data_IF_381777866797
#
_entry.id   IF_381777866797
#
_cell.length_a   1.000
_cell.length_b   1.000
_cell.length_c   1.000
_cell.angle_alpha   90.00
_cell.angle_beta   90.00
_cell.angle_gamma   90.00
#
_symmetry.space_group_name_H-M   'P 1'
#
loop_
_entity.id
_entity.type
_entity.pdbx_description
1 polymer ?
#
# COMPACT_ATOMS: atom_id res chain seq x y z
N UNK A 1 -36.37 -63.15 -21.27
CA UNK A 1 -35.78 -62.66 -22.02
C UNK A 1 -34.92 -61.67 -21.56
N UNK A 2 -34.06 -61.28 -20.45
CA UNK A 2 -34.02 -60.33 -19.70
C UNK A 2 -32.69 -59.24 -20.51
N UNK A 3 -32.93 -58.72 -20.92
CA UNK A 3 -31.90 -57.53 -21.39
C UNK A 3 -31.24 -56.62 -20.37
N UNK A 4 -29.72 -57.04 -19.71
CA UNK A 4 -29.32 -56.45 -18.53
C UNK A 4 -28.32 -55.10 -19.90
N UNK A 5 -28.99 -54.00 -19.21
CA UNK A 5 -27.70 -52.59 -19.92
C UNK A 5 -27.28 -52.86 -18.41
N UNK A 6 -25.83 -52.70 -18.75
CA UNK A 6 -24.64 -52.49 -17.62
C UNK A 6 -23.80 -50.89 -18.28
N UNK A 7 -24.63 -49.61 -18.16
CA UNK A 7 -23.54 -48.72 -18.61
C UNK A 7 -23.35 -48.01 -16.17
N UNK A 8 -21.90 -47.68 -16.83
CA UNK A 8 -21.28 -47.34 -15.50
C UNK A 8 -20.89 -46.06 -16.13
N UNK A 9 -21.89 -44.58 -16.02
CA UNK A 9 -21.09 -43.55 -16.49
C UNK A 9 -20.54 -43.20 -15.29
N UNK A 10 -19.05 -42.91 -15.50
CA UNK A 10 -18.87 -42.21 -13.88
C UNK A 10 -18.99 -40.83 -14.22
N UNK A 11 -19.86 -40.35 -13.64
CA UNK A 11 -20.07 -39.16 -13.20
C UNK A 11 -18.75 -38.10 -13.00
N UNK A 12 -17.84 -37.46 -13.63
CA UNK A 12 -16.96 -36.66 -13.12
C UNK A 12 -17.41 -35.34 -12.24
N UNK A 13 -17.76 -35.24 -11.94
CA UNK A 13 -18.44 -34.00 -11.38
C UNK A 13 -16.88 -33.08 -11.17
N UNK A 14 -16.99 -32.06 -12.24
CA UNK A 14 -16.00 -31.00 -12.27
C UNK A 14 -16.53 -29.76 -11.31
N UNK A 15 -16.22 -29.76 -9.83
CA UNK A 15 -16.23 -28.75 -9.38
C UNK A 15 -16.14 -27.35 -9.42
N UNK A 16 -17.08 -26.40 -10.41
CA UNK A 16 -16.00 -25.10 -10.59
C UNK A 16 -15.64 -24.68 -8.96
N UNK A 17 -14.47 -24.37 -8.55
CA UNK A 17 -14.48 -23.43 -7.49
C UNK A 17 -14.39 -21.98 -8.64
N UNK A 18 -15.23 -20.74 -8.65
CA UNK A 18 -15.14 -19.82 -8.95
C UNK A 18 -14.12 -18.66 -8.36
N UNK A 19 -13.16 -18.95 -9.61
CA UNK A 19 -11.71 -18.09 -9.30
C UNK A 19 -12.16 -16.63 -9.35
N UNK A 20 -12.40 -16.03 -8.17
CA UNK A 20 -12.73 -14.58 -7.94
C UNK A 20 -11.18 -13.95 -8.70
N UNK A 21 -11.71 -12.52 -9.28
CA UNK A 21 -9.91 -12.23 -10.27
C UNK A 21 -10.01 -11.57 -8.80
N UNK A 22 -8.96 -11.43 -8.09
CA UNK A 22 -8.80 -10.38 -7.12
C UNK A 22 -7.76 -9.38 -8.09
N UNK A 23 -8.52 -7.81 -7.86
CA UNK A 23 -7.76 -6.75 -8.45
C UNK A 23 -6.49 -6.25 -7.61
N UNK A 24 -6.00 -5.63 -8.29
CA UNK A 24 -5.11 -4.97 -7.72
C UNK A 24 -6.07 -3.53 -6.64
N UNK A 25 -5.43 -3.38 -5.34
CA UNK A 25 -5.67 -2.24 -4.48
C UNK A 25 -5.71 -0.91 -5.01
N UNK A 26 -6.22 -0.23 -5.53
CA UNK A 26 -6.35 1.52 -6.18
C UNK A 26 -5.92 2.66 -5.11
N UNK A 27 -5.46 3.82 -5.39
CA UNK A 27 -5.28 4.56 -4.21
C UNK A 27 -6.81 5.26 -4.93
N UNK A 28 -7.74 6.02 -4.04
CA UNK A 28 -8.65 7.23 -4.58
C UNK A 28 -8.63 7.97 -3.43
N UNK A 29 -8.54 9.40 -4.27
CA UNK A 29 -8.38 10.56 -3.87
C UNK A 29 -9.99 11.99 -3.95
N UNK A 30 -10.79 11.55 -3.15
CA UNK A 30 -12.12 11.87 -3.53
C UNK A 30 -11.91 13.49 -3.94
N UNK A 31 -13.09 13.70 -4.88
CA UNK A 31 -12.90 14.93 -5.74
C UNK A 31 -12.13 15.23 -6.68
N UNK A 32 -10.67 14.73 -6.91
CA UNK A 32 -9.74 14.89 -7.42
C UNK A 32 -10.24 14.77 -9.11
N UNK A 33 -9.67 15.83 -9.46
CA UNK A 33 -10.09 15.94 -11.43
C UNK A 33 -8.43 15.80 -11.39
N UNK A 34 -8.12 15.29 -12.78
CA UNK A 34 -7.09 14.90 -13.78
C UNK A 34 -6.17 13.68 -12.76
N UNK A 35 -4.99 13.53 -13.39
CA UNK A 35 -3.74 12.68 -12.92
C UNK A 35 -3.59 12.70 -11.16
N UNK A 36 -3.70 12.16 -10.67
CA UNK A 36 -3.44 12.46 -9.11
C UNK A 36 -1.85 11.73 -8.85
N UNK A 37 -1.44 10.80 -10.20
CA UNK A 37 0.02 10.64 -10.04
C UNK A 37 1.31 11.50 -10.89
N UNK A 38 2.61 12.07 -10.00
CA UNK A 38 3.18 12.97 -10.88
C UNK A 38 4.62 12.48 -10.39
N UNK A 39 4.86 12.75 -11.82
CA UNK A 39 6.42 12.34 -12.34
C UNK A 39 7.70 13.14 -11.38
N UNK A 40 8.96 12.38 -10.90
CA UNK A 40 9.70 12.89 -10.30
C UNK A 40 11.13 12.41 -10.98
N UNK A 41 11.84 13.35 -10.46
CA UNK A 41 13.33 12.72 -11.16
C UNK A 41 14.92 13.06 -10.00
N UNK A 42 15.43 12.22 -9.94
CA UNK A 42 16.78 12.84 -8.61
C UNK A 42 17.53 14.25 -8.82
N UNK A 43 17.56 14.38 -10.00
CA UNK A 43 17.27 15.95 -9.96
C UNK A 43 16.69 17.07 -9.09
N UNK A 44 15.65 16.64 -8.95
CA UNK A 44 14.73 17.74 -7.96
C UNK A 44 14.87 17.72 -6.56
N UNK A 45 15.53 16.19 -6.19
CA UNK A 45 16.16 16.15 -4.74
C UNK A 45 16.78 17.56 -4.10
N UNK A 46 16.28 18.29 -3.42
CA UNK A 46 17.16 19.72 -3.00
C UNK A 46 17.29 19.84 -1.46
N UNK A 47 16.79 18.79 -0.81
CA UNK A 47 16.76 18.93 0.67
C UNK A 47 16.27 20.13 1.31
N UNK A 48 15.22 20.99 0.56
CA UNK A 48 14.81 22.48 1.36
C UNK A 48 13.67 22.37 2.55
N UNK A 49 13.81 23.48 3.23
CA UNK A 49 13.44 23.38 4.88
C UNK A 49 11.73 23.19 4.49
N UNK A 50 10.54 22.25 4.99
CA UNK A 50 9.57 22.54 5.12
C UNK A 50 8.89 24.12 5.35
N UNK A 51 8.61 24.33 3.95
CA UNK A 51 7.79 25.27 3.54
C UNK A 51 6.08 24.80 2.77
N UNK A 52 5.08 24.38 3.20
CA UNK A 52 4.35 24.91 2.67
C UNK A 52 3.92 25.84 1.41
N UNK A 53 4.45 26.88 1.17
CA UNK A 53 3.62 27.34 0.08
C UNK A 53 4.55 26.98 -1.48
N UNK A 54 5.78 26.32 -1.59
CA UNK A 54 6.45 26.44 -2.92
C UNK A 54 5.30 25.57 -3.66
N UNK A 55 5.45 25.58 -4.70
CA UNK A 55 4.35 25.05 -5.69
C UNK A 55 4.78 24.50 -6.95
N UNK A 56 5.83 23.98 -6.98
CA UNK A 56 6.82 22.91 -8.17
C UNK A 56 7.83 22.24 -7.77
N UNK A 57 7.52 21.77 -5.97
CA UNK A 57 8.14 21.00 -5.75
C UNK A 57 7.22 20.06 -4.97
N UNK A 58 8.06 18.17 -5.15
CA UNK A 58 6.91 17.80 -4.29
C UNK A 58 6.87 17.85 -2.83
N UNK A 59 5.58 17.72 -2.16
CA UNK A 59 5.78 18.04 -1.25
C UNK A 59 6.69 17.22 0.34
N UNK A 60 7.26 16.18 -0.07
CA UNK A 60 7.71 14.88 0.26
C UNK A 60 9.33 15.47 0.18
N UNK A 61 9.82 16.38 -0.28
CA UNK A 61 11.43 16.93 -0.91
C UNK A 61 12.08 18.12 0.29
N UNK A 62 11.62 17.75 1.66
CA UNK A 62 12.66 18.48 2.80
C UNK A 62 13.71 18.02 2.97
N UNK A 63 14.45 18.99 3.49
CA UNK A 63 15.63 18.58 4.53
C UNK A 63 15.22 17.72 5.39
N UNK A 64 15.79 16.38 5.64
CA UNK A 64 15.29 15.71 7.25
C UNK A 64 16.75 15.93 8.48
N UNK A 65 16.54 15.86 9.05
CA UNK A 65 16.73 16.33 10.50
C UNK A 65 17.55 14.66 10.85
N UNK A 66 17.50 13.43 10.40
CA UNK A 66 18.44 12.38 9.85
C UNK A 66 19.19 12.43 9.57
N UNK A 67 19.45 12.95 8.78
CA UNK A 67 20.49 13.45 7.71
C UNK A 67 20.64 14.09 6.72
N UNK A 68 21.66 13.76 5.74
CA UNK A 68 21.47 14.76 4.36
C UNK A 68 21.39 13.50 3.22
N UNK A 69 20.29 14.57 2.20
CA UNK A 69 19.55 13.19 1.43
C UNK A 69 18.93 11.74 2.50
N UNK A 70 18.26 12.04 3.27
CA UNK A 70 17.26 11.55 4.04
C UNK A 70 15.75 11.44 3.93
N UNK A 71 15.32 12.17 3.06
CA UNK A 71 13.83 12.23 2.63
C UNK A 71 13.32 11.07 2.06
N UNK A 72 12.14 11.04 2.34
CA UNK A 72 11.88 9.39 1.75
C UNK A 72 12.09 9.32 0.09
N UNK A 73 12.32 10.35 -0.59
CA UNK A 73 12.70 10.30 -2.13
C UNK A 73 13.87 10.17 -2.61
N UNK A 74 14.63 10.47 -1.55
CA UNK A 74 16.60 9.82 -1.31
C UNK A 74 16.28 8.87 -1.28
N UNK A 75 15.46 8.00 0.15
CA UNK A 75 15.80 6.58 0.58
C UNK A 75 14.82 6.16 -0.39
N UNK A 76 14.19 6.10 -1.77
CA UNK A 76 13.32 5.24 -2.52
C UNK A 76 14.74 5.10 -4.06
N UNK A 77 15.61 6.27 -3.82
CA UNK A 77 16.56 6.62 -5.08
C UNK A 77 17.62 6.81 -4.69
N UNK A 78 18.27 6.73 -4.26
CA UNK A 78 19.51 7.56 -3.51
C UNK A 78 20.33 6.29 -3.09
N UNK A 79 21.55 5.96 -3.73
CA UNK A 79 22.30 5.01 -3.45
C UNK A 79 23.37 5.41 -2.04
N UNK A 80 23.30 6.61 -2.23
CA UNK A 80 23.94 7.59 -0.47
C UNK A 80 23.16 7.86 0.46
N UNK A 81 21.72 7.92 0.30
CA UNK A 81 21.02 7.63 1.03
C UNK A 81 21.12 6.79 2.33
N UNK A 82 20.95 7.70 3.96
CA UNK A 82 21.38 7.17 5.21
C UNK A 82 20.19 5.92 5.26
N UNK A 83 19.34 6.86 4.77
CA UNK A 83 17.37 5.62 4.76
C UNK A 83 17.19 4.67 3.23
N UNK A 84 18.50 4.76 3.23
CA UNK A 84 18.44 3.58 1.35
C UNK A 84 17.11 2.49 1.98
N UNK A 85 16.05 2.09 1.15
CA UNK A 85 15.22 0.48 1.15
C UNK A 85 15.87 -0.07 0.32
N UNK A 86 15.81 -1.19 0.84
CA UNK A 86 16.19 -2.56 0.40
C UNK A 86 15.76 -2.55 -1.16
N UNK A 87 16.43 -3.00 -2.04
CA UNK A 87 16.34 -3.10 -3.32
C UNK A 87 15.32 -1.55 -3.86
N UNK A 88 15.68 -0.58 -3.72
CA UNK A 88 15.22 0.61 -4.44
C UNK A 88 14.28 0.52 -5.58
N UNK A 89 13.35 0.86 -5.12
CA UNK A 89 12.47 1.48 -6.83
C UNK A 89 12.85 2.16 -7.72
N UNK A 90 13.69 3.55 -7.10
CA UNK A 90 14.48 4.13 -7.66
C UNK A 90 12.85 5.53 -7.81
N UNK A 91 13.09 6.25 -9.26
CA UNK A 91 12.03 7.24 -9.50
C UNK A 91 10.64 7.07 -9.78
N UNK A 92 9.66 6.31 -8.89
CA UNK A 92 8.23 5.87 -9.57
C UNK A 92 7.49 7.30 -8.95
N UNK A 93 6.37 7.59 -9.51
CA UNK A 93 5.44 8.35 -9.55
C UNK A 93 5.24 8.43 -8.28
N UNK A 94 5.12 9.91 -7.72
CA UNK A 94 4.11 9.92 -6.19
C UNK A 94 2.97 10.51 -5.89
N UNK A 95 1.95 10.15 -4.58
CA UNK A 95 0.85 10.58 -5.25
C UNK A 95 0.69 12.13 -4.70
N UNK A 96 -0.01 13.06 -6.07
CA UNK A 96 -0.10 14.47 -5.06
C UNK A 96 -0.96 15.48 -6.88
N UNK A 97 -1.01 16.23 -5.87
CA UNK A 97 -1.44 17.75 -6.78
C UNK A 97 -0.34 18.11 -8.18
N UNK A 98 -0.33 18.21 -9.48
CA UNK A 98 -0.12 18.71 -10.08
C UNK A 98 0.81 20.30 -9.74
N UNK A 99 0.81 20.67 -8.49
CA UNK A 99 1.72 22.03 -8.30
C UNK A 99 2.68 21.17 -7.03
N UNK A 100 2.86 20.29 -6.68
CA UNK A 100 3.80 19.22 -6.15
C UNK A 100 2.92 18.99 -4.77
N UNK A 101 1.73 19.83 -4.35
CA UNK A 101 1.24 19.14 -2.89
C UNK A 101 0.60 18.06 -2.83
N UNK A 102 0.11 17.88 -1.60
CA UNK A 102 -0.20 16.30 -1.00
C UNK A 102 -1.60 16.58 -1.51
N UNK A 103 -2.24 15.64 -1.57
CA UNK A 103 -3.91 15.81 -1.28
C UNK A 103 -3.74 14.93 0.55
N UNK A 104 -4.67 15.93 0.85
CA UNK A 104 -5.48 16.13 2.63
C UNK A 104 -6.27 15.37 2.90
N UNK A 105 -6.79 14.28 1.71
CA UNK A 105 -7.36 12.89 1.97
C UNK A 105 -7.14 11.73 0.65
N UNK A 106 -6.82 10.64 1.33
CA UNK A 106 -6.80 9.35 0.32
C UNK A 106 -6.86 8.41 0.98
N UNK A 107 -7.72 7.12 -0.13
CA UNK A 107 -8.01 5.84 0.73
C UNK A 107 -7.39 4.60 -0.73
N UNK A 108 -7.47 3.29 -0.34
CA UNK A 108 -7.71 2.56 -1.33
C UNK A 108 -8.91 1.37 -1.22
N UNK A 109 -9.24 1.52 -2.27
CA UNK A 109 -10.13 0.26 -2.57
C UNK A 109 -9.69 -1.21 -2.11
N UNK A 110 -10.65 -2.35 -2.00
CA UNK A 110 -10.07 -2.91 -1.32
C UNK A 110 -11.09 -4.22 -2.18
N UNK A 111 -9.82 -5.01 -2.71
CA UNK A 111 -10.01 -6.43 -3.25
C UNK A 111 -9.56 -7.67 -2.77
N UNK A 112 -9.58 -7.46 -1.60
CA UNK A 112 -9.00 -9.42 -0.68
C UNK A 112 -7.51 -8.75 -0.13
N UNK A 113 -6.59 -8.17 -0.02
CA UNK A 113 -5.50 -7.51 0.89
C UNK A 113 -4.51 -7.78 -0.20
N UNK A 114 -3.69 -8.05 0.77
CA UNK A 114 -2.22 -8.53 1.00
C UNK A 114 -1.24 -8.64 1.60
N UNK A 115 0.11 -8.01 1.58
CA UNK A 115 1.36 -7.76 2.17
C UNK A 115 1.80 -6.43 2.60
N UNK A 116 2.11 -6.27 3.39
CA UNK A 116 2.81 -5.49 3.87
C UNK A 116 4.29 -5.52 4.93
N UNK A 117 5.33 -5.07 3.91
CA UNK A 117 6.97 -5.07 4.11
C UNK A 117 7.10 -3.90 4.98
N UNK A 118 7.88 -3.63 5.88
CA UNK A 118 8.72 -2.99 6.88
C UNK A 118 10.02 -2.56 5.94
N UNK A 119 9.99 -1.05 5.27
CA UNK A 119 11.51 -0.90 4.27
C UNK A 119 12.20 -0.62 5.32
N UNK A 120 12.38 0.67 5.96
CA UNK A 120 13.20 1.45 6.37
C UNK A 120 12.61 2.13 7.79
N UNK A 121 12.83 2.69 9.17
CA UNK A 121 12.65 2.99 9.90
C UNK A 121 13.84 4.36 10.50
N UNK A 122 13.50 5.36 10.33
CA UNK A 122 15.06 6.66 10.66
C UNK A 122 13.97 7.69 11.63
N UNK A 123 14.05 7.67 12.72
CA UNK A 123 13.52 8.65 13.34
C UNK A 123 13.98 8.77 14.88
N UNK A 124 13.97 10.01 15.29
CA UNK A 124 14.19 10.00 16.45
C UNK A 124 13.03 9.25 17.49
N UNK A 125 11.96 9.73 17.18
CA UNK A 125 10.98 8.96 17.99
C UNK A 125 10.40 7.74 17.25
N UNK A 126 11.21 7.21 16.80
CA UNK A 126 10.88 5.65 16.07
C UNK A 126 10.68 4.42 17.16
N UNK A 127 11.07 4.09 18.42
CA UNK A 127 10.35 3.40 18.97
C UNK A 127 8.84 3.25 19.74
N UNK A 128 8.17 4.60 18.74
CA UNK A 128 7.21 4.54 19.66
C UNK A 128 5.84 5.06 18.49
N UNK A 129 6.22 4.36 16.86
CA UNK A 129 5.55 4.76 16.23
C UNK A 129 5.13 3.45 16.26
N UNK A 130 3.47 3.61 15.34
CA UNK A 130 2.54 2.51 15.35
C UNK A 130 2.12 3.08 13.89
N UNK A 131 2.22 2.00 12.89
CA UNK A 131 1.61 1.71 11.63
C UNK A 131 0.09 1.08 11.48
N UNK A 132 -0.61 1.36 10.88
CA UNK A 132 -1.69 0.02 10.34
C UNK A 132 -2.79 0.81 9.54
N UNK A 133 -3.76 0.54 9.19
CA UNK A 133 -5.05 0.58 8.48
C UNK A 133 -6.48 1.03 9.44
N UNK A 134 -7.49 1.62 8.90
CA UNK A 134 -8.25 1.69 8.99
C UNK A 134 -9.00 1.47 8.32
N UNK A 135 -10.65 1.27 8.56
CA UNK A 135 -12.14 0.88 7.56
C UNK A 135 -12.76 2.66 7.65
N UNK A 136 -12.59 3.16 6.63
CA UNK A 136 -12.93 4.62 6.44
C UNK A 136 -14.25 4.94 6.43
N UNK A 137 -15.24 3.38 6.48
CA UNK A 137 -16.88 3.48 6.71
C UNK A 137 -16.92 2.76 8.24
N UNK A 138 -16.18 2.83 8.78
CA UNK A 138 -15.88 2.42 10.54
C UNK A 138 -14.77 2.44 11.33
N UNK A 139 -14.50 3.74 11.21
CA UNK A 139 -13.02 4.20 11.87
C UNK A 139 -12.42 3.48 13.67
N UNK A 140 -13.23 3.08 14.07
CA UNK A 140 -13.05 1.85 15.11
C UNK A 140 -12.72 0.59 14.48
N UNK A 141 -12.57 0.44 13.51
CA UNK A 141 -12.14 -0.94 12.68
C UNK A 141 -10.71 -0.64 12.41
N UNK A 142 -9.72 -1.07 13.02
CA UNK A 142 -8.58 -0.72 12.86
C UNK A 142 -7.96 -1.92 13.45
N UNK A 143 -6.29 -1.98 12.59
CA UNK A 143 -5.63 -3.17 12.76
C UNK A 143 -4.31 -2.25 12.76
N UNK A 144 -3.12 -2.29 13.38
CA UNK A 144 -2.38 -2.51 13.44
C UNK A 144 -0.75 -3.48 12.87
N UNK A 145 -0.36 -3.07 11.82
CA UNK A 145 0.44 -3.65 11.17
C UNK A 145 2.12 -4.00 11.23
N UNK A 146 2.95 -3.02 12.06
CA UNK A 146 3.92 -2.43 12.46
C UNK A 146 3.43 -1.33 14.03
N UNK A 147 4.92 -2.41 14.51
CA UNK A 147 5.15 -0.60 15.94
C UNK A 147 6.81 -0.62 16.23
N UNK A 148 7.19 0.58 16.61
CA UNK A 148 8.50 0.50 16.64
C UNK A 148 9.81 -0.01 16.87
N UNK A 149 9.28 -1.41 17.17
CA UNK A 149 10.25 -2.33 17.11
C UNK A 149 10.51 -3.33 16.01
N UNK A 150 9.52 -3.45 15.32
CA UNK A 150 9.52 -3.80 14.12
C UNK A 150 10.47 -3.63 13.00
N UNK A 151 11.46 -4.82 12.58
CA UNK A 151 12.58 -4.29 11.95
C UNK A 151 12.74 -4.64 10.17
N UNK A 152 13.15 -3.52 9.90
CA UNK A 152 13.92 -3.54 8.29
C UNK A 152 13.59 -4.84 7.68
N UNK A 153 12.92 -5.59 6.66
CA UNK A 153 12.73 -6.41 5.79
C UNK A 153 11.30 -7.86 6.68
N UNK A 154 10.75 -7.19 7.82
CA UNK A 154 9.48 -7.63 8.55
C UNK A 154 8.45 -7.63 7.43
N UNK A 155 7.66 -8.78 7.38
CA UNK A 155 6.70 -8.76 6.18
C UNK A 155 5.23 -9.38 7.45
N UNK A 156 4.28 -8.86 6.98
CA UNK A 156 2.92 -9.04 7.42
C UNK A 156 2.03 -8.88 6.53
N UNK A 157 0.61 -10.08 6.86
CA UNK A 157 -0.31 -10.20 5.72
C UNK A 157 -1.47 -9.12 6.17
N UNK A 158 -2.32 -8.88 5.08
CA UNK A 158 -3.10 -7.81 5.97
C UNK A 158 -4.67 -8.12 5.03
N UNK A 159 -5.83 -8.06 5.48
CA UNK A 159 -6.67 -8.39 4.43
C UNK A 159 -7.83 -7.45 5.01
N UNK A 160 -7.67 -5.97 4.88
CA UNK A 160 -8.98 -4.95 4.54
C UNK A 160 -10.43 -5.51 4.47
N UNK A 161 -11.30 -5.75 5.48
CA UNK A 161 -12.47 -5.99 4.79
C UNK A 161 -13.42 -5.16 4.19
N UNK A 162 -12.74 -3.65 4.09
CA UNK A 162 -13.60 -2.78 3.01
C UNK A 162 -12.97 -1.98 2.61
N UNK A 163 -13.32 -0.77 1.41
CA UNK A 163 -11.94 0.54 1.67
C UNK A 163 -11.28 1.05 3.28
N UNK A 164 -9.84 1.10 2.87
CA UNK A 164 -9.23 1.61 3.91
C UNK A 164 -8.65 2.78 4.22
N UNK A 165 -8.28 3.10 4.68
CA UNK A 165 -6.99 4.64 4.77
C UNK A 165 -6.11 3.98 5.74
N UNK A 166 -5.36 4.57 5.98
CA UNK A 166 -4.10 4.19 6.52
C UNK A 166 -3.95 4.92 7.74
N UNK A 167 -3.09 4.97 8.78
CA UNK A 167 -3.18 5.37 10.22
C UNK A 167 -1.52 5.53 10.78
N UNK A 168 -1.05 6.20 11.08
CA UNK A 168 0.21 6.23 12.01
C UNK A 168 0.08 7.16 13.25
N UNK A 169 0.52 6.71 14.00
CA UNK A 169 0.57 6.98 15.81
C UNK A 169 1.97 6.99 15.94
N UNK A 170 2.15 8.03 16.82
CA UNK A 170 3.17 8.61 17.78
C UNK A 170 2.80 7.89 19.20
N UNK A 171 3.47 6.97 19.77
CA UNK A 171 3.13 6.37 21.38
C UNK A 171 3.84 7.51 22.38
N UNK A 172 4.60 8.44 22.02
CA UNK A 172 5.10 9.22 22.62
C UNK A 172 4.76 9.50 24.09
N UNK A 173 4.62 9.51 25.26
CA UNK A 173 4.39 9.94 26.41
C UNK A 173 4.36 10.47 26.51
N UNK A 174 2.67 11.19 26.52
CA UNK A 174 2.35 13.06 26.48
C UNK A 174 2.33 13.64 24.68
N UNK A 175 2.30 12.84 23.94
CA UNK A 175 2.64 13.77 22.54
C UNK A 175 1.13 12.69 21.81
N UNK A 176 1.05 11.24 21.97
CA UNK A 176 -0.24 10.67 21.30
C UNK A 176 -0.77 11.28 20.01
N UNK A 177 0.04 11.62 19.10
CA UNK A 177 -0.42 12.45 17.66
C UNK A 177 -0.46 10.72 17.00
N UNK A 178 -2.41 10.82 16.43
CA UNK A 178 -2.24 10.59 15.21
C UNK A 178 -2.85 11.26 14.43
N UNK A 179 -2.26 10.36 13.16
CA UNK A 179 -2.44 10.65 11.65
C UNK A 179 -3.12 10.16 10.40
N UNK A 180 -4.41 10.18 9.88
CA UNK A 180 -5.29 9.42 9.08
C UNK A 180 -4.46 9.65 7.54
N UNK A 181 -4.98 8.68 7.17
CA UNK A 181 -4.83 9.22 5.60
C UNK A 181 -5.95 10.20 4.64
N UNK A 182 -6.89 10.05 6.09
CA UNK A 182 -7.62 11.29 5.95
C UNK A 182 -7.90 12.23 7.17
N UNK A 183 -7.34 12.99 6.32
CA UNK A 183 -6.94 14.12 7.01
C UNK A 183 -7.79 14.99 8.11
N UNK A 184 -8.97 15.07 7.61
CA UNK A 184 -9.84 16.10 7.92
C UNK A 184 -10.40 15.23 8.93
N UNK A 185 -10.39 13.84 9.48
CA UNK A 185 -11.08 12.75 10.23
C UNK A 185 -9.66 12.97 11.12
N UNK A 186 -8.87 13.61 11.57
CA UNK A 186 -7.73 13.48 12.16
C UNK A 186 -8.26 14.62 13.92
N UNK A 187 -9.11 15.00 13.75
CA UNK A 187 -9.81 16.30 14.60
C UNK A 187 -11.20 15.09 15.34
N UNK A 188 -11.67 14.09 14.32
CA UNK A 188 -12.92 13.25 14.88
C UNK A 188 -13.04 12.11 15.26
N UNK A 189 -11.89 11.46 15.17
CA UNK A 189 -11.13 10.21 15.80
C UNK A 189 -11.07 10.30 17.03
N UNK A 190 -11.97 9.68 18.36
CA UNK A 190 -10.98 9.36 19.46
C UNK A 190 -9.77 8.30 19.50
N UNK A 191 -8.56 9.04 19.95
CA UNK A 191 -7.46 8.01 19.42
C UNK A 191 -7.57 6.51 20.36
N UNK A 192 -7.69 5.73 18.85
CA UNK A 192 -7.68 3.87 20.50
C UNK A 192 -6.88 3.66 20.62
N UNK A 193 -5.47 4.30 20.93
CA UNK A 193 -4.37 4.18 21.49
C UNK A 193 -4.26 4.73 22.93
N UNK A 194 -5.18 5.57 22.69
CA UNK A 194 -5.13 6.78 24.05
C UNK A 194 -6.02 6.05 25.60
N UNK A 195 -5.61 5.95 26.87
CA UNK A 195 -5.74 5.20 27.50
C UNK A 195 -6.94 6.12 28.31
N UNK A 196 -7.56 7.16 27.89
CA UNK A 196 -8.25 8.23 28.76
C UNK A 196 -9.26 8.60 27.88
N UNK A 197 -9.72 7.79 26.45
CA UNK A 197 -10.23 8.37 26.22
C UNK A 197 -10.88 10.08 25.10
N UNK A 198 -9.60 10.63 25.48
CA UNK A 198 -8.99 12.25 25.54
C UNK A 198 -7.95 12.54 24.43
N UNK A 199 -8.39 12.93 23.51
CA UNK A 199 -7.07 13.85 22.50
C UNK A 199 -6.74 14.13 23.75
N UNK A 200 -4.63 13.68 23.60
CA UNK A 200 -4.04 14.38 24.12
C UNK A 200 -2.47 15.18 23.35
N UNK A 201 -2.72 14.95 22.19
CA UNK A 201 -1.95 15.38 21.06
C UNK A 201 -2.33 16.52 20.41
N UNK A 202 -1.68 17.23 19.55
CA UNK A 202 -1.93 17.75 18.33
C UNK A 202 -2.84 17.17 17.18
N UNK A 203 -3.34 18.29 16.75
CA UNK A 203 -4.15 17.42 15.33
C UNK A 203 -3.55 18.71 14.28
N UNK A 204 -3.54 17.92 13.22
CA UNK A 204 -3.19 18.55 11.94
C UNK A 204 -4.40 17.91 10.93
N UNK A 205 -4.95 19.16 10.61
CA UNK A 205 -6.19 19.18 9.34
C UNK A 205 -5.82 19.48 8.47
N UNK A 206 -6.45 19.04 7.30
CA UNK A 206 -5.86 19.79 5.34
C UNK A 206 -4.35 19.36 5.50
N UNK A 207 -3.45 18.75 6.41
CA UNK A 207 -2.21 18.44 6.09
C UNK A 207 -2.03 16.57 6.18
N UNK A 208 -0.93 16.70 5.23
CA UNK A 208 -0.76 15.29 4.90
C UNK A 208 0.18 14.46 5.68
N UNK A 209 0.50 13.37 6.29
CA UNK A 209 1.49 12.79 6.95
C UNK A 209 1.40 11.44 6.24
N UNK A 210 1.50 11.37 5.09
CA UNK A 210 1.67 10.15 4.18
C UNK A 210 2.19 10.83 2.82
N UNK A 211 3.41 9.78 2.27
CA UNK A 211 4.22 10.28 0.95
C UNK A 211 3.76 8.58 0.39
N UNK A 212 2.50 8.47 -0.61
CA UNK A 212 2.81 7.70 -1.54
C UNK A 212 3.41 7.52 -2.44
N UNK A 213 3.83 6.57 -3.51
CA UNK A 213 4.89 6.44 -4.49
C UNK A 213 4.10 4.87 -4.74
N UNK A 214 4.08 5.20 -5.98
CA UNK A 214 3.50 3.69 -7.33
C UNK A 214 4.56 3.34 -8.04
N UNK A 215 4.59 2.16 -7.41
CA UNK A 215 5.79 1.27 -8.39
C UNK A 215 5.01 0.56 -9.48
N UNK A 216 3.82 0.14 -9.44
CA UNK A 216 2.86 -0.47 -10.33
C UNK A 216 1.55 -0.29 -9.39
N UNK A 217 0.74 -0.91 -10.43
CA UNK A 217 -0.91 -0.81 -9.83
C UNK A 217 -0.94 -2.10 -8.48
N UNK A 218 -1.23 -1.85 -7.10
CA UNK A 218 -1.30 -2.79 -6.10
C UNK A 218 -0.03 -2.68 -5.42
N UNK A 219 0.94 -2.09 -6.20
CA UNK A 219 2.31 -1.95 -5.67
C UNK A 219 2.59 -0.61 -5.29
N UNK A 220 2.66 -0.26 -3.59
CA UNK A 220 3.01 1.29 -2.97
C UNK A 220 4.15 0.90 -2.22
N UNK A 221 4.54 2.19 -2.09
CA UNK A 221 5.53 2.29 -1.22
C UNK A 221 4.82 3.86 -0.52
N UNK A 222 5.16 3.84 0.85
CA UNK A 222 4.76 4.60 1.53
C UNK A 222 5.67 5.31 2.65
N UNK A 223 5.83 6.42 2.78
CA UNK A 223 7.18 7.59 3.74
C UNK A 223 5.62 7.70 4.84
N UNK A 224 6.12 7.92 5.99
CA UNK A 224 5.38 8.01 6.78
C UNK A 224 6.26 9.26 7.58
N UNK A 225 5.20 10.87 8.64
CA UNK A 225 5.68 11.39 9.15
C UNK A 225 5.17 11.27 10.59
N UNK A 226 5.99 11.35 11.74
CA UNK A 226 5.59 11.21 12.86
C UNK A 226 5.30 12.74 14.34
N UNK A 227 5.74 13.51 13.71
CA UNK A 227 5.36 14.85 14.26
C UNK A 227 4.42 15.38 13.66
N UNK A 228 3.81 16.42 14.57
CA UNK A 228 2.96 17.43 13.80
C UNK A 228 3.53 18.61 13.22
N UNK A 229 2.52 19.47 12.17
CA UNK A 229 2.93 20.56 11.34
C UNK A 229 3.88 21.65 12.23
N UNK A 230 3.87 21.98 13.62
CA UNK A 230 4.21 22.79 13.76
C UNK A 230 5.53 22.44 14.85
N UNK A 231 5.84 21.29 14.38
CA UNK A 231 7.62 20.16 15.26
C UNK A 231 7.85 19.27 14.58
N UNK A 232 7.77 19.99 12.92
CA UNK A 232 8.68 18.62 11.64
C UNK A 232 9.23 18.82 10.79
N UNK A 233 9.81 18.26 10.02
CA UNK A 233 10.59 18.43 8.68
C UNK A 233 9.76 17.83 7.71
N UNK A 234 9.20 17.13 7.81
CA UNK A 234 8.12 16.18 6.81
C UNK A 234 8.91 15.94 5.71
N UNK A 235 9.78 15.10 6.11
CA UNK A 235 11.28 14.08 5.08
C UNK A 235 10.21 13.12 5.10
N UNK A 236 9.43 12.46 5.75
CA UNK A 236 8.79 11.09 5.22
C UNK A 236 9.18 10.36 5.44
N UNK A 237 10.50 10.09 6.24
CA UNK A 237 11.63 8.67 6.20
C UNK A 237 11.39 7.98 7.43
N UNK A 238 10.75 8.64 8.42
CA UNK A 238 10.03 8.61 9.63
C UNK A 238 9.78 6.57 10.03
N UNK A 239 8.60 6.15 9.18
CA UNK A 239 8.54 4.90 8.15
C UNK A 239 8.64 4.81 7.08
N UNK A 240 9.39 3.87 6.39
CA UNK A 240 8.91 3.80 5.13
C UNK A 240 7.94 2.23 4.91
N UNK A 241 7.21 1.64 4.57
CA UNK A 241 6.81 0.88 4.22
C UNK A 241 6.33 0.28 2.46
N UNK A 242 6.27 -0.61 2.21
CA UNK A 242 5.33 -1.44 0.99
C UNK A 242 4.76 -1.97 1.32
N UNK A 243 3.64 -1.86 0.29
CA UNK A 243 2.05 -2.36 0.41
C UNK A 243 2.53 -2.64 -1.05
N UNK A 244 2.27 -4.20 -0.82
CA UNK A 244 1.84 -5.03 -2.24
C UNK A 244 0.39 -5.97 -2.10
N UNK A 245 -0.89 -4.98 -2.79
CA UNK A 245 -2.10 -6.00 -2.87
C UNK A 245 -1.99 -7.06 -3.56
N UNK A 246 -2.76 -8.46 -3.49
CA UNK A 246 -2.57 -9.30 -4.65
C UNK A 246 -3.33 -8.91 -5.90
N UNK A 247 -3.06 -8.99 -6.85
CA UNK A 247 -3.26 -9.55 -8.63
C UNK A 247 -2.69 -10.51 -8.61
N UNK A 248 -2.85 -11.98 -7.69
CA UNK A 248 -2.42 -12.79 -7.83
C UNK A 248 -2.70 -14.19 -7.36
N UNK A 249 -3.03 -15.13 -8.29
CA UNK A 249 -2.33 -15.92 -9.36
C UNK A 249 -2.80 -15.68 -10.48
N UNK A 250 -2.26 -15.74 -11.45
CA UNK A 250 -2.35 -16.39 -13.08
C UNK A 250 -3.79 -17.22 -12.84
N UNK A 251 -4.95 -17.00 -13.33
CA UNK A 251 -6.43 -17.96 -13.02
C UNK A 251 -6.00 -19.25 -13.63
N UNK A 252 -5.96 -20.12 -12.55
CA UNK A 252 -6.16 -21.70 -13.21
C UNK A 252 -6.81 -21.64 -14.30
N UNK A 253 -7.77 -20.64 -14.87
CA UNK A 253 -8.01 -20.73 -16.29
C UNK A 253 -6.86 -20.48 -17.39
N UNK A 254 -5.69 -19.88 -17.15
CA UNK A 254 -4.63 -19.93 -18.03
C UNK A 254 -4.51 -21.49 -18.46
N UNK A 255 -3.87 -22.10 -16.86
CA UNK A 255 -3.50 -23.45 -16.87
C UNK A 255 -4.58 -24.37 -17.50
N UNK A 256 -5.98 -24.51 -17.14
CA UNK A 256 -6.81 -24.98 -18.01
C UNK A 256 -6.99 -24.73 -19.25
N UNK A 257 -6.63 -23.48 -19.97
CA UNK A 257 -6.46 -23.15 -21.52
C UNK A 257 -6.06 -23.96 -22.01
N UNK A 258 -4.55 -23.70 -20.87
CA UNK A 258 -3.54 -24.35 -22.39
C UNK A 258 -3.79 -26.07 -21.48
N UNK A 259 -4.13 -26.96 -20.78
CA UNK A 259 -4.61 -27.75 -20.90
C UNK A 259 -5.39 -28.20 -20.97
N UNK A 260 -6.91 -27.92 -21.85
CA UNK A 260 -7.42 -27.61 -22.45
C UNK A 260 -7.07 -27.95 -24.21
N UNK A 261 -6.36 -26.96 -24.54
CA UNK A 261 -6.10 -26.99 -25.89
C UNK A 261 -4.69 -28.30 -26.06
N UNK A 262 -4.19 -28.83 -25.25
CA UNK A 262 -3.37 -30.01 -25.02
C UNK A 262 -3.99 -31.41 -25.37
N UNK A 263 -5.40 -31.10 -24.50
CA UNK A 263 -6.54 -32.40 -24.77
C UNK A 263 -6.94 -32.31 -25.69
N UNK A 264 -7.28 -31.30 -26.22
CA UNK A 264 -7.86 -31.18 -27.75
C UNK A 264 -7.15 -31.77 -29.32
N UNK A 265 -5.77 -31.31 -28.30
CA UNK A 265 -4.47 -31.46 -29.69
C UNK A 265 -4.57 -32.99 -29.55
N UNK A 266 -4.32 -33.34 -28.64
CA UNK A 266 -4.22 -35.23 -28.07
C UNK A 266 -5.35 -35.95 -29.00
N UNK A 267 -6.95 -35.43 -29.07
CA UNK A 267 -8.07 -35.98 -28.95
C UNK A 267 -7.78 -35.89 -31.01
N UNK A 268 -7.16 -34.57 -31.41
CA UNK A 268 -7.12 -34.91 -32.88
C UNK A 268 -6.07 -35.67 -33.61
N UNK A 269 -4.90 -35.99 -32.70
CA UNK A 269 -4.07 -36.89 -33.34
C UNK A 269 -4.53 -38.44 -33.16
N UNK A 270 -5.11 -39.06 -32.32
CA UNK A 270 -5.57 -40.08 -32.00
C UNK A 270 -7.00 -40.50 -33.02
N UNK A 271 -7.23 -39.50 -33.40
CA UNK A 271 -8.68 -39.55 -34.69
C UNK A 271 -8.02 -40.03 -36.11
N UNK A 272 -6.61 -39.11 -36.42
CA UNK A 272 -6.16 -39.61 -37.56
C UNK A 272 -5.29 -40.70 -37.50
N UNK A 273 -4.65 -41.36 -36.40
CA UNK A 273 -4.23 -43.11 -36.52
C UNK A 273 -5.53 -43.91 -36.88
N UNK A 274 -6.78 -43.20 -35.78
CA UNK A 274 -8.14 -44.82 -36.33
C UNK A 274 -8.66 -44.68 -38.25
N UNK A 275 -7.63 -43.54 -38.59
CA UNK A 275 -8.72 -43.14 -39.93
C UNK A 275 -7.62 -44.02 -40.87
N UNK A 276 -6.29 -44.27 -40.75
CA UNK A 276 -5.71 -44.87 -41.64
C UNK A 276 -5.74 -46.51 -41.12
N UNK A 277 -6.38 -46.99 -40.96
CA UNK A 277 -6.91 -48.61 -40.53
C UNK A 277 -7.63 -48.86 -41.49
#
# INVERSE_FOLDING_TARGET
>A
MTLKLTNKLSLAALLFTGSSLLLADNVVVPGATGSIWQNWSTSQISNQPWTNPSPNRPYWDNSSWDGTNDNVGACLALATSGCKVANQPGTIPYLGQSNGKAFSDFYFNSTGGGTVTMQVQVAGDAANDVFGWYNINNTSQFQILFDGSTKAGSTVSFTPSAEYGLFFYNGTSGIDDLFLSDSDLNMQILNPFSSNSQYQGAVDTGIQHFAVFQQTPGTYYIGMEDLPSCNTDFDYNDMVVKITTAGVPEPASLLLFGSGLLGIGALRFRRKKNAAN
#
